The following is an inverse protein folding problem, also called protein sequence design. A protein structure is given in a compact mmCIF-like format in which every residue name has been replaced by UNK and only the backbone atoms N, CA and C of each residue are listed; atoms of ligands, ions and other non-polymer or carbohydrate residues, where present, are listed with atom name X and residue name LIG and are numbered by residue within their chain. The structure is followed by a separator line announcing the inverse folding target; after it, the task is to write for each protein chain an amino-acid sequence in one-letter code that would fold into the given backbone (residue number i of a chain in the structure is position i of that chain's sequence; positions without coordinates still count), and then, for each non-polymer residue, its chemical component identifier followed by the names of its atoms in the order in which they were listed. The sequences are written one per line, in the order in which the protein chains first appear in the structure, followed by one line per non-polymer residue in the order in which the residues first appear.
data_IF_996252143419
#
_entry.id   IF_996252143419
#
_cell.length_a   1.000
_cell.length_b   1.000
_cell.length_c   1.000
_cell.angle_alpha   90.00
_cell.angle_beta   90.00
_cell.angle_gamma   90.00
#
_symmetry.space_group_name_H-M   'P 1'
#
loop_
_entity.id
_entity.type
_entity.pdbx_description
1 polymer ?
#
# COMPACT_ATOMS: atom_id res chain seq x y z
N UNK A 1 3.72 3.98 -60.72
CA UNK A 1 3.63 4.60 -59.16
C UNK A 1 4.54 5.44 -58.20
N UNK A 2 5.30 6.99 -58.57
CA UNK A 2 5.77 7.27 -57.75
C UNK A 2 5.34 7.11 -56.42
N UNK A 3 5.72 7.01 -55.48
CA UNK A 3 5.36 7.01 -53.65
C UNK A 3 5.96 8.50 -53.46
N UNK A 4 4.88 9.16 -53.22
CA UNK A 4 5.42 10.84 -52.52
C UNK A 4 6.19 10.81 -51.55
N UNK A 5 7.26 10.96 -51.44
CA UNK A 5 7.96 10.92 -49.72
C UNK A 5 7.38 12.06 -49.29
N UNK A 6 5.93 11.92 -48.43
CA UNK A 6 5.60 13.35 -47.54
C UNK A 6 7.05 13.15 -45.83
N UNK A 7 8.10 14.08 -46.22
CA UNK A 7 9.02 14.62 -45.40
C UNK A 7 8.39 15.54 -44.31
N UNK A 8 8.32 14.90 -43.04
CA UNK A 8 7.35 15.30 -41.90
C UNK A 8 8.45 16.12 -41.60
N UNK A 9 8.40 17.40 -41.54
CA UNK A 9 9.61 18.34 -40.78
C UNK A 9 9.69 18.14 -39.40
N UNK A 10 11.20 18.34 -39.48
CA UNK A 10 11.71 17.30 -37.87
C UNK A 10 11.26 18.76 -36.69
N UNK A 11 10.77 19.58 -37.22
CA UNK A 11 10.20 20.96 -36.17
C UNK A 11 8.95 20.35 -35.76
N UNK A 12 8.66 19.42 -36.21
CA UNK A 12 6.68 19.17 -35.96
C UNK A 12 7.37 17.62 -35.03
N UNK A 13 7.99 16.74 -35.30
CA UNK A 13 8.48 15.32 -34.88
C UNK A 13 9.12 16.02 -33.24
N UNK A 14 9.66 16.66 -33.37
CA UNK A 14 10.45 17.40 -31.95
C UNK A 14 8.90 18.36 -31.44
N UNK A 15 8.40 18.60 -31.92
CA UNK A 15 6.71 19.63 -31.27
C UNK A 15 6.71 18.46 -30.63
N UNK A 16 5.87 17.22 -31.00
CA UNK A 16 4.96 16.01 -30.66
C UNK A 16 5.83 15.16 -29.58
N UNK A 17 7.04 15.18 -29.95
CA UNK A 17 7.89 14.59 -28.56
C UNK A 17 7.83 15.57 -27.71
N UNK A 18 7.88 16.47 -27.45
CA UNK A 18 8.28 18.02 -26.30
C UNK A 18 6.71 18.18 -25.68
N UNK A 19 5.53 17.73 -26.13
CA UNK A 19 4.43 17.88 -26.07
C UNK A 19 3.95 16.44 -25.04
N UNK A 20 4.71 15.03 -26.03
CA UNK A 20 4.15 13.84 -25.12
C UNK A 20 4.74 13.79 -24.05
N UNK A 21 6.53 14.28 -23.86
CA UNK A 21 7.05 14.20 -22.88
C UNK A 21 6.46 15.14 -21.38
N UNK A 22 5.75 16.25 -22.10
CA UNK A 22 5.28 17.12 -20.97
C UNK A 22 4.04 16.24 -20.36
N UNK A 23 3.46 15.90 -21.12
CA UNK A 23 2.13 15.23 -20.99
C UNK A 23 2.34 13.94 -20.21
N UNK A 24 3.12 13.40 -20.63
CA UNK A 24 3.98 12.65 -19.60
C UNK A 24 4.39 12.62 -17.98
N UNK A 25 5.49 13.55 -18.17
CA UNK A 25 5.38 13.93 -16.91
C UNK A 25 4.00 14.46 -16.10
N UNK A 26 3.07 15.45 -16.71
CA UNK A 26 2.14 16.01 -15.79
C UNK A 26 1.69 14.82 -15.44
N UNK A 27 0.88 13.93 -16.35
CA UNK A 27 0.38 12.45 -15.78
C UNK A 27 0.98 11.60 -14.53
N UNK A 28 2.60 11.25 -14.44
CA UNK A 28 3.04 10.56 -13.95
C UNK A 28 3.21 11.05 -12.40
N UNK A 29 3.13 12.41 -12.49
CA UNK A 29 3.76 13.10 -11.36
C UNK A 29 2.52 13.50 -10.64
N UNK A 30 1.28 13.40 -11.67
CA UNK A 30 -0.29 13.79 -10.91
C UNK A 30 -0.43 12.45 -10.25
N UNK A 31 -0.46 11.14 -10.84
CA UNK A 31 -0.51 9.86 -10.48
C UNK A 31 0.20 9.52 -8.96
N UNK A 32 1.02 10.03 -9.02
CA UNK A 32 2.13 9.69 -7.61
C UNK A 32 2.03 10.85 -6.78
N UNK A 33 1.42 11.96 -7.03
CA UNK A 33 0.42 13.20 -5.87
C UNK A 33 -0.78 12.37 -5.42
N UNK A 34 -1.67 12.15 -6.76
CA UNK A 34 -3.08 11.40 -5.72
C UNK A 34 -2.67 9.92 -4.88
N UNK A 35 -1.45 9.51 -5.38
CA UNK A 35 -1.17 8.12 -4.58
C UNK A 35 -0.70 8.42 -2.99
N UNK A 36 -0.05 9.36 -2.75
CA UNK A 36 0.64 9.74 -1.78
C UNK A 36 -0.21 10.90 -1.09
N UNK A 37 -0.79 11.56 -1.52
CA UNK A 37 -1.41 12.74 -0.35
C UNK A 37 -1.85 12.32 0.54
N UNK A 38 -2.19 11.25 0.82
CA UNK A 38 -3.29 11.51 2.36
C UNK A 38 -2.03 10.49 3.07
N UNK A 39 -1.16 9.76 3.04
CA UNK A 39 -0.29 9.56 3.83
C UNK A 39 -0.67 7.75 4.74
N UNK A 40 -0.37 6.95 4.83
CA UNK A 40 -0.49 5.65 4.92
C UNK A 40 -1.20 5.55 6.30
N UNK A 41 -1.55 4.26 6.47
CA UNK A 41 -2.20 4.15 7.91
C UNK A 41 -0.95 3.86 9.08
N UNK A 42 -1.12 4.37 10.06
CA UNK A 42 0.79 3.94 10.95
C UNK A 42 -0.28 3.39 12.37
N UNK A 43 0.45 2.22 13.05
CA UNK A 43 -0.30 1.18 13.77
C UNK A 43 1.01 1.01 14.85
N UNK A 44 0.77 1.93 15.68
CA UNK A 44 1.96 1.10 17.06
C UNK A 44 0.89 0.19 18.03
N UNK A 45 2.31 -0.71 17.99
CA UNK A 45 1.62 -1.76 19.25
C UNK A 45 2.47 -1.67 20.18
N UNK A 46 1.92 -2.40 21.18
CA UNK A 46 2.41 -1.93 22.85
C UNK A 46 1.66 -3.26 23.95
N UNK A 47 3.25 -4.36 23.84
CA UNK A 47 2.89 -5.52 23.97
C UNK A 47 2.34 -5.57 25.65
N UNK A 48 3.54 -4.31 26.20
CA UNK A 48 3.34 -4.06 27.65
C UNK A 48 2.64 -3.54 28.23
N UNK A 49 1.39 -2.70 27.33
CA UNK A 49 0.53 -1.59 28.14
C UNK A 49 -0.02 -2.03 29.39
N UNK A 50 -0.39 -1.28 29.88
CA UNK A 50 -1.38 -1.32 31.26
C UNK A 50 -2.86 -1.91 30.51
N UNK A 51 -3.15 -2.95 31.33
CA UNK A 51 -4.83 -3.23 31.22
C UNK A 51 -4.73 -4.43 29.87
N UNK A 52 -3.56 -4.61 29.30
CA UNK A 52 -3.35 -5.78 28.10
C UNK A 52 -2.93 -5.28 26.86
N UNK A 53 -2.30 -5.97 26.02
CA UNK A 53 -1.70 -5.57 24.57
C UNK A 53 -2.92 -4.46 24.02
N UNK A 54 -1.66 -3.31 23.43
CA UNK A 54 -2.80 -2.24 22.75
C UNK A 54 -2.46 -2.21 21.39
N UNK A 55 -2.97 -1.76 20.53
CA UNK A 55 -2.71 -1.04 19.75
C UNK A 55 -3.32 0.05 18.91
N UNK A 56 -2.74 0.80 18.55
CA UNK A 56 -3.00 2.52 18.80
C UNK A 56 -3.10 2.88 17.07
N UNK A 57 -3.65 3.45 16.36
CA UNK A 57 -3.93 3.42 14.74
C UNK A 57 -4.33 4.98 14.62
N UNK A 58 -2.95 5.56 13.71
CA UNK A 58 -3.27 7.26 13.19
C UNK A 58 -3.63 6.94 12.12
N UNK A 59 -4.30 8.06 11.36
CA UNK A 59 -4.36 8.37 9.87
C UNK A 59 -4.80 10.00 9.75
N UNK A 60 -3.97 10.70 10.10
CA UNK A 60 -4.42 12.23 10.26
C UNK A 60 -5.17 12.54 8.63
N UNK A 61 -5.00 12.48 7.41
CA UNK A 61 -6.08 12.93 6.18
C UNK A 61 -7.74 12.06 6.99
N UNK A 62 -7.75 11.38 7.61
CA UNK A 62 -9.15 11.16 8.11
C UNK A 62 -9.22 11.57 9.27
N UNK A 63 -8.40 12.55 9.97
CA UNK A 63 -8.56 13.12 11.21
C UNK A 63 -8.68 11.79 12.49
N UNK A 64 -7.87 10.97 12.48
CA UNK A 64 -7.72 9.90 13.15
C UNK A 64 -6.06 10.03 13.87
N UNK A 65 -6.26 10.03 15.30
CA UNK A 65 -5.08 10.35 16.25
C UNK A 65 -5.50 9.62 17.62
N UNK A 66 -4.99 8.35 16.89
CA UNK A 66 -4.83 7.56 18.34
C UNK A 66 -6.14 6.85 18.49
N UNK A 67 -6.44 6.40 17.95
CA UNK A 67 -7.89 5.06 17.81
C UNK A 67 -6.95 3.90 18.21
N UNK A 68 -7.59 3.65 19.53
CA UNK A 68 -6.99 2.54 20.36
C UNK A 68 -8.05 1.55 20.44
N UNK A 69 -7.43 0.21 20.28
CA UNK A 69 -8.09 -1.06 20.39
C UNK A 69 -7.09 -2.16 21.62
N UNK A 70 -7.80 -2.45 22.50
CA UNK A 70 -6.89 -3.04 23.64
C UNK A 70 -7.39 -4.54 23.67
N UNK A 71 -6.89 -5.47 23.42
CA UNK A 71 -6.90 -6.78 23.76
C UNK A 71 -6.99 -7.31 25.10
N UNK A 72 -7.86 -7.05 25.83
CA UNK A 72 -8.13 -7.29 27.22
C UNK A 72 -7.69 -9.43 27.49
N UNK A 73 -7.47 -9.58 28.63
CA UNK A 73 -6.92 -11.08 29.20
C UNK A 73 -6.30 -11.81 27.97
N UNK A 74 -5.55 -11.12 26.42
CA UNK A 74 -4.87 -12.01 25.87
C UNK A 74 -3.47 -12.21 26.34
N UNK A 75 -2.87 -13.66 26.06
CA UNK A 75 -1.46 -13.58 26.10
C UNK A 75 -0.57 -12.88 25.85
N UNK A 76 0.36 -12.62 26.70
CA UNK A 76 1.44 -11.31 26.48
C UNK A 76 2.75 -12.34 25.99
N UNK A 77 2.41 -13.71 25.94
CA UNK A 77 3.80 -14.47 26.01
C UNK A 77 4.16 -14.07 24.39
N UNK A 78 5.25 -14.03 23.70
CA UNK A 78 5.80 -14.09 22.32
C UNK A 78 5.40 -12.88 21.23
N UNK A 79 4.78 -11.88 22.22
CA UNK A 79 4.28 -10.58 21.35
C UNK A 79 5.73 -9.67 21.61
N UNK A 80 5.69 -8.77 20.46
CA UNK A 80 6.74 -7.80 20.34
C UNK A 80 5.76 -6.26 20.62
N UNK A 81 6.21 -5.83 20.94
CA UNK A 81 6.29 -3.82 20.58
C UNK A 81 6.42 -3.59 19.42
N UNK A 82 6.10 -2.23 18.30
CA UNK A 82 6.72 -1.99 17.26
C UNK A 82 5.73 -0.92 16.48
N UNK A 83 6.56 -0.52 16.15
CA UNK A 83 5.24 0.80 15.12
C UNK A 83 5.70 0.16 12.89
N UNK A 84 4.14 0.24 12.90
CA UNK A 84 4.26 -0.22 10.89
C UNK A 84 3.25 0.84 10.55
N UNK A 85 4.23 1.63 9.67
CA UNK A 85 3.42 2.36 8.35
C UNK A 85 3.14 0.75 7.16
N UNK A 86 2.01 1.44 6.77
CA UNK A 86 1.40 0.61 5.71
C UNK A 86 1.45 1.23 4.47
N UNK A 87 2.78 1.91 3.79
CA UNK A 87 3.09 2.49 2.95
C UNK A 87 3.99 1.44 1.59
N UNK A 88 4.55 0.84 2.15
CA UNK A 88 5.14 -0.32 1.35
C UNK A 88 3.95 -1.25 0.62
N UNK A 89 4.15 -1.46 -0.57
CA UNK A 89 3.22 -2.82 -1.55
C UNK A 89 4.13 -3.46 -1.68
N UNK A 90 5.10 -3.86 -1.22
CA UNK A 90 6.06 -4.58 -1.28
C UNK A 90 6.34 -5.57 -0.55
N UNK A 91 5.32 -5.63 1.02
CA UNK A 91 5.32 -6.44 2.09
C UNK A 91 4.52 -7.80 2.00
N UNK A 92 3.90 -7.41 0.88
CA UNK A 92 2.64 -8.75 0.40
C UNK A 92 2.60 -9.24 -0.92
N UNK A 93 3.61 -8.57 -1.63
CA UNK A 93 4.67 -9.61 -2.98
C UNK A 93 3.99 -10.28 -2.86
N UNK A 94 3.16 -10.92 -4.17
CA UNK A 94 3.65 -12.78 -4.16
C UNK A 94 4.83 -12.06 -5.47
N UNK A 95 5.34 -13.51 -5.43
CA UNK A 95 6.29 -14.39 -7.02
C UNK A 95 5.15 -14.40 -7.78
N UNK A 96 5.12 -14.19 -8.86
CA UNK A 96 4.57 -14.63 -10.21
C UNK A 96 4.71 -15.42 -10.56
N UNK A 97 2.74 -16.50 -9.90
CA UNK A 97 3.19 -17.98 -10.36
C UNK A 97 2.98 -17.99 -11.82
N UNK A 98 3.84 -19.05 -11.65
CA UNK A 98 4.21 -19.26 -13.64
C UNK A 98 3.59 -20.78 -14.06
N UNK A 99 2.96 -21.17 -12.76
CA UNK A 99 2.04 -22.80 -13.24
C UNK A 99 0.22 -22.69 -13.84
N UNK A 100 0.42 -23.37 -14.93
CA UNK A 100 -1.55 -22.73 -15.47
C UNK A 100 -2.08 -23.26 -14.54
N UNK A 101 -2.23 -23.65 -13.23
CA UNK A 101 -3.41 -23.70 -12.87
C UNK A 101 -3.82 -22.40 -11.84
N UNK A 102 -2.61 -21.52 -12.15
CA UNK A 102 -2.74 -20.05 -11.18
C UNK A 102 -4.02 -18.99 -11.22
N UNK A 103 -5.10 -19.60 -11.30
CA UNK A 103 -6.01 -18.94 -11.96
C UNK A 103 -7.30 -18.83 -10.53
N UNK A 104 -7.05 -19.53 -9.59
CA UNK A 104 -8.43 -19.47 -8.77
C UNK A 104 -7.67 -18.82 -7.27
N UNK A 105 -6.87 -18.66 -7.22
CA UNK A 105 -6.28 -17.59 -5.74
C UNK A 105 -6.15 -16.58 -6.17
N UNK A 106 -6.40 -15.61 -5.78
CA UNK A 106 -5.67 -13.89 -5.53
C UNK A 106 -5.17 -13.98 -4.23
N UNK A 107 -3.81 -15.09 -3.70
CA UNK A 107 -3.46 -14.92 -2.48
C UNK A 107 -2.66 -13.91 -2.43
N UNK A 108 -3.12 -12.68 -1.96
CA UNK A 108 -2.23 -11.88 -1.23
C UNK A 108 -1.02 -12.46 -0.50
N UNK A 109 0.42 -12.64 0.14
CA UNK A 109 0.74 -13.01 0.57
C UNK A 109 0.61 -11.82 2.48
N UNK A 110 0.19 -12.82 3.00
CA UNK A 110 0.15 -12.58 4.60
C UNK A 110 1.62 -11.97 5.34
N UNK A 111 1.91 -11.11 5.74
CA UNK A 111 3.46 -10.82 6.74
C UNK A 111 2.98 -10.55 7.96
N UNK A 112 3.82 -10.69 8.42
CA UNK A 112 4.30 -10.93 9.63
C UNK A 112 4.15 -9.68 10.53
N UNK A 113 3.39 -8.90 12.04
CA UNK A 113 2.87 -7.68 12.22
C UNK A 113 3.49 -8.05 13.95
N UNK A 114 3.39 -7.14 14.86
CA UNK A 114 3.79 -7.35 16.01
C UNK A 114 2.47 -8.50 16.63
N UNK A 115 1.95 -8.03 17.04
CA UNK A 115 0.71 -9.27 17.58
C UNK A 115 0.02 -10.17 16.46
N UNK A 116 0.80 -10.63 15.37
CA UNK A 116 -0.55 -11.52 14.18
C UNK A 116 0.34 -11.48 12.94
N UNK A 117 -0.27 -11.39 11.66
CA UNK A 117 -0.21 -11.12 10.22
C UNK A 117 -0.97 -10.28 9.72
N UNK A 118 -0.63 -9.03 8.96
CA UNK A 118 -1.38 -8.62 8.14
C UNK A 118 -1.56 -9.50 6.52
N UNK A 119 -3.52 -10.03 6.96
CA UNK A 119 -3.67 -10.81 6.17
C UNK A 119 -4.13 -9.82 4.08
N UNK A 120 -4.56 -8.76 4.31
CA UNK A 120 -4.59 -8.05 2.91
C UNK A 120 -4.17 -6.42 3.18
N UNK A 121 -3.99 -6.11 2.31
CA UNK A 121 -3.46 -4.49 2.14
C UNK A 121 -3.73 -4.21 0.54
N UNK A 122 -4.20 -3.63 0.50
CA UNK A 122 -4.63 -2.32 -0.91
C UNK A 122 -3.59 -0.86 -0.62
N UNK A 123 -3.00 -0.56 -1.13
CA UNK A 123 -1.93 0.36 -0.73
C UNK A 123 -1.46 1.42 -2.74
N UNK A 124 -2.92 1.66 -3.16
CA UNK A 124 -2.69 1.64 -4.58
C UNK A 124 -3.01 3.33 -4.75
N UNK A 125 -3.98 3.81 -3.94
CA UNK A 125 -4.06 5.10 -3.11
C UNK A 125 -4.15 4.93 -1.66
N UNK A 126 -3.40 6.16 -1.00
CA UNK A 126 -2.82 5.74 0.43
C UNK A 126 -4.26 6.89 0.80
N UNK A 127 -5.18 6.29 2.06
CA UNK A 127 -4.14 5.44 3.03
C UNK A 127 -4.60 3.73 2.87
N UNK A 128 -5.42 4.02 1.67
CA UNK A 128 -6.18 2.35 1.17
C UNK A 128 -6.91 1.47 2.33
N UNK A 129 -6.44 0.39 1.99
CA UNK A 129 -7.29 -1.10 2.99
C UNK A 129 -6.41 -1.78 3.67
N UNK A 130 -6.09 -1.94 4.76
CA UNK A 130 -5.22 -3.41 5.48
C UNK A 130 -6.42 -3.85 6.22
N UNK A 131 -5.85 -5.07 5.99
CA UNK A 131 -6.83 -6.08 7.26
C UNK A 131 -5.93 -6.57 7.93
N UNK A 132 -5.96 -6.86 9.26
CA UNK A 132 -4.98 -7.68 9.76
C UNK A 132 -5.18 -8.79 11.08
N UNK A 133 -5.19 -10.07 10.94
CA UNK A 133 -5.50 -11.16 11.90
C UNK A 133 -4.49 -10.83 13.20
N UNK A 134 -5.04 -10.31 14.66
CA UNK A 134 -4.31 -10.17 15.10
C UNK A 134 -4.80 -10.49 16.65
N UNK A 135 -3.97 -11.83 17.49
CA UNK A 135 -4.53 -12.35 18.28
C UNK A 135 -5.74 -12.82 18.65
N UNK A 136 -6.39 -13.64 17.22
CA UNK A 136 -7.26 -14.17 16.71
C UNK A 136 -8.31 -13.37 16.09
N UNK A 137 -8.36 -12.24 16.31
CA UNK A 137 -9.30 -10.77 15.40
C UNK A 137 -8.87 -10.85 14.23
N UNK A 138 -9.92 -10.51 13.08
CA UNK A 138 -9.98 -9.61 12.39
C UNK A 138 -10.01 -8.39 12.31
N UNK A 139 -9.44 -7.26 12.20
CA UNK A 139 -9.59 -5.57 11.91
C UNK A 139 -9.37 -5.24 10.82
N UNK A 140 -9.65 -4.57 10.24
CA UNK A 140 -10.17 -4.02 8.80
C UNK A 140 -10.26 -2.41 8.97
#
# INVERSE_FOLDING_TARGET
MEREQSNIPWRFLGGLFAVTLLLYFAGFYGMEHLRDRKGPWQVSFDAAATGGPTMTIRQPALGIDGFRVVFEGADTNGLTSGELAFDDPGRNKQPMDRTPESSQELKQRAFAVPFGECIYQDLMFLPGVVTMNLLGHEIE
#
